data_IF_927578628953
#
_entry.id   IF_927578628953
#
_cell.length_a   1.000
_cell.length_b   1.000
_cell.length_c   1.000
_cell.angle_alpha   90.00
_cell.angle_beta   90.00
_cell.angle_gamma   90.00
#
_symmetry.space_group_name_H-M   'P 1'
#
loop_
_entity.id
_entity.type
_entity.pdbx_description
1 polymer ?
#
# COMPACT_ATOMS: atom_id res chain seq x y z
N UNK A 1 20.51 -15.99 -7.55
CA UNK A 1 19.93 -15.46 -6.65
C UNK A 1 20.20 -13.83 -6.31
N UNK A 2 19.82 -13.08 -7.31
CA UNK A 2 19.91 -11.91 -7.66
C UNK A 2 18.74 -10.71 -7.13
N UNK A 3 19.61 -9.50 -6.19
CA UNK A 3 18.69 -8.47 -5.95
C UNK A 3 17.78 -8.25 -5.37
N UNK A 4 17.50 -9.21 -3.95
CA UNK A 4 16.36 -9.31 -3.00
C UNK A 4 16.28 -8.56 -2.30
N UNK A 5 17.14 -7.51 -2.08
CA UNK A 5 17.27 -6.03 -1.21
C UNK A 5 16.22 -5.02 -1.71
N UNK A 6 15.30 -4.66 -0.72
CA UNK A 6 14.35 -3.88 -0.60
C UNK A 6 13.34 -3.71 -1.33
N UNK A 7 12.73 -4.17 -2.32
CA UNK A 7 11.83 -4.54 -2.90
C UNK A 7 10.47 -5.00 -2.16
N UNK A 8 10.86 -5.97 -1.44
CA UNK A 8 10.19 -7.16 0.16
C UNK A 8 9.25 -5.84 0.66
N UNK A 9 10.11 -4.75 0.89
CA UNK A 9 9.68 -3.91 2.26
C UNK A 9 9.25 -2.70 1.80
N UNK A 10 8.87 -2.67 0.24
CA UNK A 10 7.66 -1.68 -0.29
C UNK A 10 6.55 -2.69 -0.69
N UNK A 11 6.81 -3.92 -0.93
CA UNK A 11 5.54 -4.65 -1.06
C UNK A 11 4.95 -4.73 0.33
N UNK A 12 5.59 -5.13 1.24
CA UNK A 12 4.73 -5.35 2.64
C UNK A 12 4.14 -3.76 3.13
N UNK A 13 4.64 -2.43 2.64
CA UNK A 13 4.23 -0.99 3.27
C UNK A 13 2.77 -0.84 2.66
N UNK A 14 3.31 -1.10 1.06
CA UNK A 14 1.77 -0.96 0.15
C UNK A 14 0.58 -1.93 0.70
N UNK A 15 0.77 -2.97 1.32
CA UNK A 15 -0.29 -3.89 1.49
C UNK A 15 -0.82 -3.56 2.92
N UNK A 16 -0.04 -3.02 3.82
CA UNK A 16 -0.03 -2.44 5.14
C UNK A 16 -0.57 -1.42 5.24
N UNK A 17 -0.14 -0.29 4.49
CA UNK A 17 -1.04 0.87 4.00
C UNK A 17 -2.32 0.42 3.85
N UNK A 18 -2.79 -0.47 2.84
CA UNK A 18 -3.77 -0.74 1.85
C UNK A 18 -4.68 -1.19 3.03
N UNK A 19 -3.62 -2.22 3.62
CA UNK A 19 -5.03 -3.07 5.03
C UNK A 19 -5.46 -1.42 5.77
N UNK A 20 -4.95 -0.81 6.50
CA UNK A 20 -5.12 0.41 7.23
C UNK A 20 -6.44 1.58 6.84
N UNK A 21 -6.25 1.36 5.20
CA UNK A 21 -7.50 2.15 4.69
C UNK A 21 -8.90 1.03 4.28
N UNK A 22 -8.53 -0.11 5.26
CA UNK A 22 -9.72 -1.14 4.83
C UNK A 22 -9.36 -1.99 3.57
N UNK A 23 -8.57 -1.63 2.43
CA UNK A 23 -8.81 -2.16 1.31
C UNK A 23 -7.58 -3.94 1.73
N UNK A 24 -7.90 -5.51 1.21
CA UNK A 24 -7.32 -5.91 1.28
C UNK A 24 -6.71 -6.19 -0.33
N UNK A 25 -5.48 -5.73 -0.82
CA UNK A 25 -5.08 -5.27 -2.10
C UNK A 25 -4.82 -6.66 -2.85
N UNK A 26 -4.76 -8.17 -1.72
CA UNK A 26 -4.62 -9.40 -2.38
C UNK A 26 -5.92 -9.96 -2.86
N UNK A 27 -7.31 -9.01 -2.52
CA UNK A 27 -8.52 -9.57 -2.51
C UNK A 27 -9.53 -8.69 -3.72
N UNK A 28 -8.63 -7.68 -3.83
CA UNK A 28 -8.89 -6.50 -4.75
C UNK A 28 -8.28 -6.51 -6.13
N UNK A 29 -7.19 -7.66 -6.12
CA UNK A 29 -6.42 -8.71 -7.07
C UNK A 29 -7.27 -10.03 -7.90
N UNK A 30 -7.83 -10.12 -7.00
CA UNK A 30 -8.53 -11.76 -6.97
C UNK A 30 -9.79 -11.30 -7.45
N UNK A 31 -10.47 -10.29 -7.18
CA UNK A 31 -11.72 -9.68 -7.50
C UNK A 31 -12.07 -8.94 -8.73
N UNK A 32 -10.83 -8.62 -9.12
CA UNK A 32 -10.25 -7.93 -10.81
C UNK A 32 -10.70 -6.65 -10.50
N UNK A 33 -10.45 -5.53 -9.37
CA UNK A 33 -10.41 -4.33 -9.34
C UNK A 33 -8.98 -3.54 -9.24
N UNK A 34 -8.28 -5.00 -8.89
CA UNK A 34 -6.46 -4.76 -9.50
C UNK A 34 -5.82 -5.39 -10.35
N UNK A 35 -5.12 -5.13 -11.26
CA UNK A 35 -4.56 -6.06 -11.82
C UNK A 35 -3.15 -6.02 -11.15
N UNK A 36 -2.37 -7.23 -11.76
CA UNK A 36 -1.39 -7.43 -11.34
C UNK A 36 -0.12 -6.29 -11.59
N UNK A 37 -0.04 -5.73 -12.37
CA UNK A 37 0.54 -4.85 -13.38
C UNK A 37 0.33 -3.39 -12.27
N UNK A 38 -0.81 -2.78 -12.34
CA UNK A 38 -1.21 -2.03 -11.45
C UNK A 38 -0.43 -1.89 -9.99
N UNK A 39 -0.49 -2.96 -9.49
CA UNK A 39 -0.23 -3.06 -7.84
C UNK A 39 1.58 -3.48 -8.20
N UNK A 40 2.21 -3.79 -9.33
CA UNK A 40 3.25 -3.43 -9.10
C UNK A 40 3.85 -1.82 -9.42
N UNK A 41 2.83 -1.40 -10.31
CA UNK A 41 3.23 -0.06 -10.27
C UNK A 41 3.24 0.92 -8.65
N UNK A 42 2.53 0.38 -7.73
CA UNK A 42 1.94 1.09 -6.48
C UNK A 42 3.30 0.38 -5.72
N UNK A 43 3.92 -0.64 -6.04
CA UNK A 43 5.23 -0.97 -5.26
C UNK A 43 6.26 0.04 -5.60
N UNK A 44 6.43 0.14 -7.17
CA UNK A 44 7.46 1.26 -7.30
C UNK A 44 6.96 2.82 -6.97
N UNK A 45 5.87 2.99 -7.04
CA UNK A 45 5.68 4.39 -6.61
C UNK A 45 6.60 4.25 -4.64
N UNK A 46 6.07 3.25 -4.18
CA UNK A 46 6.57 3.17 -2.74
C UNK A 46 7.55 3.45 -2.94
N UNK A 47 8.49 2.52 -3.92
CA UNK A 47 10.04 2.38 -3.72
C UNK A 47 10.77 3.93 -4.31
N UNK A 48 9.92 4.88 -5.03
CA UNK A 48 10.37 6.39 -5.39
C UNK A 48 9.68 7.48 -3.77
N UNK A 49 9.05 6.61 -3.15
CA UNK A 49 8.33 7.68 -2.39
C UNK A 49 9.74 7.90 -1.08
N UNK A 50 9.83 9.31 -0.46
CA UNK A 50 10.67 9.08 0.17
C UNK A 50 10.34 9.34 1.86
N UNK A 51 8.79 9.06 1.56
CA UNK A 51 7.97 8.70 2.97
C UNK A 51 8.14 7.21 3.81
N UNK A 52 8.79 6.53 3.13
CA UNK A 52 8.70 5.17 3.42
C UNK A 52 9.27 4.66 5.28
N UNK A 53 10.41 5.82 5.86
CA UNK A 53 10.05 5.63 7.48
C UNK A 53 8.98 5.97 8.06
N UNK A 54 8.10 6.93 7.59
CA UNK A 54 6.94 7.67 7.60
C UNK A 54 5.87 6.36 7.89
N UNK A 55 5.86 5.29 6.45
CA UNK A 55 5.04 4.47 6.62
C UNK A 55 5.19 3.57 7.79
N UNK A 56 6.62 3.20 7.41
CA UNK A 56 6.46 2.24 9.03
C UNK A 56 6.27 3.13 10.38
N UNK A 57 6.36 3.90 10.65
CA UNK A 57 5.98 4.40 11.99
C UNK A 57 4.35 4.42 12.51
N UNK A 58 3.94 4.66 10.85
CA UNK A 58 2.82 4.63 10.57
C UNK A 58 1.95 3.21 11.03
N UNK A 59 2.51 2.26 10.44
CA UNK A 59 2.05 1.00 10.66
C UNK A 59 2.34 0.17 12.02
N UNK A 60 3.53 0.64 12.60
CA UNK A 60 3.71 0.49 13.82
C UNK A 60 2.90 0.83 14.91
N UNK A 61 2.22 2.19 14.89
CA UNK A 61 0.94 2.44 15.57
C UNK A 61 0.06 1.72 15.79
N UNK A 62 -0.07 0.92 16.79
CA UNK A 62 -1.58 0.51 16.99
C UNK A 62 -2.80 0.98 16.75
N UNK A 63 -3.12 1.37 15.85
CA UNK A 63 -5.03 1.78 15.69
C UNK A 63 -5.68 0.53 15.07
N UNK A 64 -6.74 0.26 15.84
CA UNK A 64 -7.77 -0.58 15.40
C UNK A 64 -8.57 0.26 13.99
N UNK A 65 -8.33 1.53 14.03
CA UNK A 65 -9.67 2.19 13.52
C UNK A 65 -9.12 2.20 11.97
N UNK A 66 -9.37 1.95 10.94
CA UNK A 66 -9.87 2.08 9.66
C UNK A 66 -9.83 3.95 9.62
N UNK A 67 -8.15 4.14 9.00
CA UNK A 67 -7.80 5.26 8.95
C UNK A 67 -8.01 6.22 7.56
N UNK A 68 -8.22 7.29 7.03
CA UNK A 68 -7.65 8.04 5.65
C UNK A 68 -6.17 7.86 5.55
N UNK A 69 -6.01 7.50 4.30
CA UNK A 69 -4.53 7.75 3.72
C UNK A 69 -3.73 8.77 4.05
N UNK A 70 -2.79 8.94 4.84
CA UNK A 70 -1.75 9.98 5.15
C UNK A 70 -1.94 11.03 3.57
N UNK A 71 -1.64 12.32 3.83
CA UNK A 71 -1.47 13.33 3.45
C UNK A 71 -0.21 13.38 1.67
N UNK A 72 0.91 12.32 2.48
CA UNK A 72 2.60 12.27 1.96
C UNK A 72 1.88 11.01 1.47
N UNK A 73 1.15 9.84 1.43
CA UNK A 73 1.25 8.67 0.63
C UNK A 73 0.76 8.96 -0.58
N UNK A 74 2.17 8.54 -1.49
CA UNK A 74 2.10 7.88 -2.74
C UNK A 74 1.29 7.51 -3.11
N UNK A 75 0.60 6.37 -2.64
CA UNK A 75 -0.89 5.59 -2.76
C UNK A 75 -2.12 6.09 -2.52
N UNK A 76 -2.04 7.05 -1.78
CA UNK A 76 -3.13 7.37 -1.08
C UNK A 76 -4.53 7.65 -2.09
N UNK A 77 -4.17 8.04 -3.11
CA UNK A 77 -5.30 8.58 -4.13
C UNK A 77 -5.87 7.18 -4.32
N UNK A 78 -5.00 5.90 -5.35
CA UNK A 78 -5.46 4.58 -5.56
C UNK A 78 -5.98 3.76 -4.38
N UNK A 79 -5.25 4.22 -3.19
CA UNK A 79 -6.16 3.40 -2.26
C UNK A 79 -7.48 3.45 -1.97
N UNK A 80 -7.98 4.64 -1.36
CA UNK A 80 -9.12 5.47 -1.79
C UNK A 80 -10.36 5.44 -2.51
N UNK A 81 -9.87 5.26 -3.81
CA UNK A 81 -10.58 4.56 -5.01
C UNK A 81 -11.07 3.27 -5.20
N UNK A 82 -10.16 2.55 -4.42
CA UNK A 82 -10.72 1.03 -4.37
C UNK A 82 -11.12 0.51 -3.21
N UNK A 83 -10.99 1.83 -1.89
CA UNK A 83 -11.94 1.62 -0.52
C UNK A 83 -12.96 1.99 -0.58
N UNK A 84 -13.54 2.38 -1.91
CA UNK A 84 -14.48 2.92 -2.08
C UNK A 84 -15.83 1.95 -2.74
N UNK A 85 -14.79 1.06 -3.82
CA UNK A 85 -15.22 0.20 -4.19
C UNK A 85 -15.46 -0.87 -3.20
N UNK A 86 -14.91 -1.55 -2.17
CA UNK A 86 -15.55 -2.77 -1.61
C UNK A 86 -15.60 -2.12 0.08
#
# INVERSE_FOLDING_TARGET
MGIQGNIDLYFWIARGMGRRMGVNLTEAMHDGLLSQADFAQMINHCRLCAGSEGCLAYLSEHSEERGSAPDWCANGNVLREIGEMV
#
